data_IF_445447086937
#
_entry.id   IF_445447086937
#
_cell.length_a   1.000
_cell.length_b   1.000
_cell.length_c   1.000
_cell.angle_alpha   90.00
_cell.angle_beta   90.00
_cell.angle_gamma   90.00
#
_symmetry.space_group_name_H-M   'P 1'
#
loop_
_entity.id
_entity.type
_entity.pdbx_description
1 polymer ?
#
# COMPACT_ATOMS: atom_id res chain seq x y z
N UNK A 1 11.19 1.82 -20.03
CA UNK A 1 10.43 2.54 -18.93
C UNK A 1 9.26 1.76 -19.51
N UNK A 2 8.89 0.39 -18.50
CA UNK A 2 8.20 -0.47 -18.72
C UNK A 2 6.98 0.46 -18.34
N UNK A 3 6.01 0.55 -19.46
CA UNK A 3 5.18 1.82 -19.49
C UNK A 3 4.01 1.76 -18.83
N UNK A 4 3.30 2.80 -17.96
CA UNK A 4 2.09 2.80 -17.60
C UNK A 4 1.33 2.34 -18.45
N UNK A 5 0.33 1.09 -18.00
CA UNK A 5 -0.77 0.22 -19.12
C UNK A 5 -1.83 0.99 -19.00
N UNK A 6 -1.96 1.55 -20.52
CA UNK A 6 -3.05 2.57 -21.18
C UNK A 6 -4.66 1.99 -20.93
N UNK A 7 -4.45 0.18 -20.47
CA UNK A 7 -5.65 0.04 -20.55
C UNK A 7 -5.91 0.11 -19.14
N UNK A 8 -4.82 -0.12 -17.99
CA UNK A 8 -5.47 0.41 -16.58
C UNK A 8 -6.17 1.64 -16.11
N UNK A 9 -5.65 2.84 -17.23
CA UNK A 9 -6.01 4.36 -17.29
C UNK A 9 -7.42 4.05 -17.89
N UNK A 10 -7.64 3.23 -18.79
CA UNK A 10 -9.20 3.35 -19.19
C UNK A 10 -10.28 2.69 -18.32
N UNK A 11 -9.74 1.41 -17.50
CA UNK A 11 -10.36 0.73 -16.83
C UNK A 11 -11.13 1.06 -15.72
N UNK A 12 -9.95 2.37 -15.19
CA UNK A 12 -10.33 3.30 -13.99
C UNK A 12 -11.14 4.15 -14.07
N UNK A 13 -10.72 4.74 -15.88
CA UNK A 13 -12.16 6.00 -15.62
C UNK A 13 -13.08 5.52 -16.31
N UNK A 14 -13.50 4.36 -17.05
CA UNK A 14 -14.68 3.75 -17.41
C UNK A 14 -15.50 3.07 -15.82
N UNK A 15 -15.18 2.47 -14.72
CA UNK A 15 -15.81 2.32 -13.76
C UNK A 15 -16.29 3.59 -13.15
N UNK A 16 -15.46 4.73 -13.25
CA UNK A 16 -15.81 6.08 -12.19
C UNK A 16 -16.42 6.45 -13.30
N UNK A 17 -16.80 6.52 -14.30
CA UNK A 17 -17.91 6.82 -15.32
C UNK A 17 -19.10 5.76 -14.98
N UNK A 18 -19.19 4.34 -13.93
CA UNK A 18 -20.38 4.24 -14.15
C UNK A 18 -20.24 2.44 -14.31
N UNK A 19 -19.54 2.32 -15.77
CA UNK A 19 -19.50 0.74 -16.19
C UNK A 19 -19.41 0.40 -15.29
N UNK A 20 -19.98 -1.07 -15.26
CA UNK A 20 -20.18 -1.81 -14.34
C UNK A 20 -19.46 -3.52 -15.24
N UNK A 21 -18.95 -3.49 -16.25
CA UNK A 21 -18.51 -4.48 -16.83
C UNK A 21 -17.25 -5.58 -15.91
N UNK A 22 -17.22 -6.09 -15.99
CA UNK A 22 -16.09 -6.89 -15.01
C UNK A 22 -15.28 -7.21 -15.52
N UNK A 23 -14.76 -7.21 -16.81
CA UNK A 23 -13.43 -6.76 -17.92
C UNK A 23 -12.48 -6.10 -17.40
N UNK A 24 -12.99 -4.45 -17.06
CA UNK A 24 -12.36 -3.58 -16.44
C UNK A 24 -11.96 -3.35 -15.00
N UNK A 25 -12.62 -4.53 -14.10
CA UNK A 25 -12.35 -4.54 -12.86
C UNK A 25 -11.24 -5.30 -12.82
N UNK A 26 -11.00 -6.82 -13.52
CA UNK A 26 -10.47 -7.74 -13.84
C UNK A 26 -9.00 -6.54 -14.86
N UNK A 27 -9.32 -6.51 -15.36
CA UNK A 27 -8.01 -5.61 -16.24
C UNK A 27 -7.18 -5.03 -14.83
N UNK A 28 -7.73 -4.40 -14.05
CA UNK A 28 -7.07 -3.72 -12.94
C UNK A 28 -6.11 -4.68 -11.92
N UNK A 29 -7.68 -5.49 -11.41
CA UNK A 29 -6.95 -6.35 -10.82
C UNK A 29 -5.65 -7.52 -10.63
N UNK A 30 -5.88 -7.80 -12.20
CA UNK A 30 -5.04 -8.81 -12.18
C UNK A 30 -3.05 -8.19 -12.10
N UNK A 31 -2.80 -6.90 -12.50
CA UNK A 31 -1.58 -6.06 -11.97
C UNK A 31 -1.79 -6.37 -10.34
N UNK A 32 -2.84 -5.87 -9.83
CA UNK A 32 -2.52 -5.87 -8.32
C UNK A 32 -2.30 -7.14 -8.03
N UNK A 33 -2.98 -8.00 -8.38
CA UNK A 33 -2.71 -9.38 -8.24
C UNK A 33 -1.23 -9.86 -8.56
N UNK A 34 -0.63 -9.40 -9.58
CA UNK A 34 0.95 -9.63 -9.70
C UNK A 34 1.57 -8.88 -8.79
N UNK A 35 1.34 -7.70 -8.28
CA UNK A 35 1.96 -7.24 -7.53
C UNK A 35 2.22 -7.81 -6.17
N UNK A 36 0.96 -8.13 -5.50
CA UNK A 36 0.94 -8.97 -4.37
C UNK A 36 1.87 -10.23 -4.78
N UNK A 37 1.78 -10.81 -5.53
CA UNK A 37 2.52 -12.68 -6.33
C UNK A 37 4.22 -11.93 -6.00
N UNK A 38 4.26 -11.61 -6.65
CA UNK A 38 5.93 -10.53 -6.53
C UNK A 38 6.79 -10.12 -5.56
N UNK A 39 5.82 -9.81 -4.41
CA UNK A 39 6.13 -9.30 -2.98
C UNK A 39 7.43 -8.30 -3.23
N UNK A 40 7.72 -7.46 -3.82
CA UNK A 40 9.26 -6.85 -3.72
C UNK A 40 9.81 -6.34 -2.73
N UNK A 41 10.91 -6.71 -1.91
CA UNK A 41 11.51 -6.04 -0.90
C UNK A 41 11.88 -4.58 -1.06
N UNK A 42 11.58 -4.07 -0.09
CA UNK A 42 12.01 -2.58 0.15
C UNK A 42 13.69 -2.67 -0.55
N UNK A 43 13.59 -1.26 -1.32
CA UNK A 43 15.07 -0.92 -2.29
C UNK A 43 16.36 -0.93 -1.22
N UNK A 44 16.12 -0.02 -0.16
CA UNK A 44 17.46 0.62 0.36
C UNK A 44 17.30 -0.03 1.92
N UNK A 45 18.39 -0.12 2.26
CA UNK A 45 18.71 -0.30 3.55
C UNK A 45 17.90 0.55 4.39
N UNK A 46 17.41 0.28 5.55
CA UNK A 46 17.09 1.15 6.71
C UNK A 46 17.64 1.16 8.24
N UNK A 47 17.63 1.88 9.06
CA UNK A 47 18.62 2.14 10.26
C UNK A 47 16.79 1.17 11.06
N UNK A 48 17.22 0.97 12.16
CA UNK A 48 16.33 0.77 13.42
C UNK A 48 15.28 1.97 13.92
N UNK A 49 15.26 2.70 12.95
CA UNK A 49 14.46 3.96 13.73
C UNK A 49 13.89 3.93 11.92
N UNK A 50 13.75 3.17 11.02
CA UNK A 50 13.39 2.89 9.65
C UNK A 50 14.22 4.11 8.30
N UNK A 51 15.05 5.09 8.81
CA UNK A 51 15.42 5.70 7.99
C UNK A 51 16.10 5.15 7.29
N UNK A 52 15.60 5.28 5.71
CA UNK A 52 16.11 4.49 4.44
C UNK A 52 17.85 5.55 3.70
N UNK A 53 18.86 4.82 3.82
CA UNK A 53 19.94 4.99 2.77
C UNK A 53 20.26 5.08 1.61
N UNK A 54 19.82 6.20 0.70
CA UNK A 54 19.08 5.79 -0.84
C UNK A 54 20.75 5.78 -1.80
N UNK A 55 21.27 5.40 -1.46
CA UNK A 55 22.96 5.23 -1.34
C UNK A 55 23.03 3.61 -1.48
N UNK A 56 22.53 2.61 -0.21
CA UNK A 56 22.80 1.29 -0.04
C UNK A 56 21.41 0.58 -0.46
N UNK A 57 21.47 -0.28 -1.48
CA UNK A 57 20.62 -0.99 -1.68
C UNK A 57 20.38 -1.89 -0.34
N UNK A 58 19.21 -3.21 -0.12
CA UNK A 58 18.65 -3.79 0.75
C UNK A 58 19.00 -5.24 0.43
N UNK A 59 20.09 -6.08 1.06
CA UNK A 59 20.77 -7.48 0.56
C UNK A 59 19.45 -8.39 -0.36
N UNK A 60 18.07 -8.22 0.07
CA UNK A 60 17.20 -9.07 -0.06
C UNK A 60 16.16 -8.17 -1.54
N UNK A 61 16.68 -7.15 -1.69
CA UNK A 61 16.16 -6.40 -2.47
C UNK A 61 17.14 -7.05 -3.85
N UNK A 62 18.60 -7.20 -3.69
CA UNK A 62 19.51 -7.53 -4.54
C UNK A 62 19.31 -9.05 -5.07
N UNK A 63 18.96 -9.66 -4.31
CA UNK A 63 18.83 -10.90 -3.86
C UNK A 63 17.45 -11.38 -5.15
N UNK A 64 16.46 -10.84 -4.49
CA UNK A 64 14.99 -10.76 -5.94
C UNK A 64 15.52 -9.87 -7.08
N UNK A 65 16.46 -9.14 -7.50
CA UNK A 65 16.87 -8.70 -8.35
C UNK A 65 17.59 -10.08 -9.48
N UNK A 66 18.23 -10.32 -8.82
CA UNK A 66 19.10 -11.51 -9.49
C UNK A 66 18.61 -12.58 -9.48
N UNK A 67 17.48 -13.30 -8.85
CA UNK A 67 16.46 -14.50 -9.17
C UNK A 67 16.05 -13.70 -10.29
N UNK A 68 15.32 -12.60 -10.92
CA UNK A 68 15.23 -12.13 -11.82
C UNK A 68 15.80 -11.84 -13.56
N UNK A 69 17.12 -11.54 -13.24
CA UNK A 69 17.92 -11.28 -13.99
C UNK A 69 18.20 -10.14 -14.44
N UNK A 70 17.80 -9.33 -13.24
CA UNK A 70 17.70 -7.67 -13.62
C UNK A 70 18.44 -7.22 -12.89
N UNK A 71 19.21 -5.82 -13.57
CA UNK A 71 20.03 -4.65 -12.52
C UNK A 71 18.63 -4.19 -11.26
N UNK A 72 19.57 -3.63 -10.69
CA UNK A 72 18.72 -3.09 -9.72
C UNK A 72 18.19 -1.55 -10.01
N UNK A 73 18.50 -0.59 -10.76
CA UNK A 73 17.56 0.03 -11.42
C UNK A 73 16.66 -0.42 -12.33
N UNK A 74 16.47 -1.57 -12.81
CA UNK A 74 15.28 -2.20 -13.53
C UNK A 74 14.35 -2.80 -12.69
N UNK A 75 14.88 -3.72 -11.48
CA UNK A 75 13.79 -4.07 -10.65
C UNK A 75 13.43 -2.58 -9.46
N UNK A 76 13.91 -1.73 -9.37
CA UNK A 76 13.47 -0.53 -8.73
C UNK A 76 12.03 -0.19 -9.72
N UNK A 77 12.54 0.41 -10.91
CA UNK A 77 11.60 0.70 -11.86
C UNK A 77 10.21 -0.25 -11.73
N UNK A 78 10.53 -1.87 -11.77
CA UNK A 78 9.66 -2.45 -11.48
C UNK A 78 8.61 -2.34 -10.23
N UNK A 79 9.72 -2.42 -9.31
CA UNK A 79 8.60 -2.62 -7.90
C UNK A 79 8.13 -1.82 -7.49
N UNK A 80 8.79 -0.27 -8.33
CA UNK A 80 8.07 1.38 -7.95
C UNK A 80 6.26 0.77 -9.15
N UNK A 81 6.41 0.47 -10.23
CA UNK A 81 5.26 -0.06 -10.73
C UNK A 81 4.47 -0.69 -10.31
N UNK A 82 4.52 -1.51 -9.96
CA UNK A 82 3.38 -2.56 -8.20
C UNK A 82 2.83 -1.39 -7.76
N UNK A 83 3.44 -0.55 -7.04
CA UNK A 83 2.45 0.25 -6.11
C UNK A 83 1.29 1.01 -6.97
N UNK A 84 2.05 1.58 -8.12
CA UNK A 84 1.31 1.85 -9.19
C UNK A 84 -0.14 1.24 -9.66
N UNK A 85 0.29 -0.28 -9.49
CA UNK A 85 -0.67 -0.68 -10.09
C UNK A 85 -1.95 -0.96 -8.96
N UNK A 86 -1.87 -1.20 -7.88
CA UNK A 86 -2.19 -0.94 -6.64
C UNK A 86 -3.36 0.12 -6.58
N UNK A 87 -2.31 1.16 -6.72
CA UNK A 87 -2.98 2.82 -6.88
C UNK A 87 -4.37 2.68 -7.98
N UNK A 88 -3.94 2.17 -8.98
CA UNK A 88 -5.16 2.50 -9.64
C UNK A 88 -6.64 1.72 -9.46
N UNK A 89 -6.33 0.45 -8.85
CA UNK A 89 -7.26 -0.81 -8.68
C UNK A 89 -7.73 0.15 -7.41
N UNK A 90 -6.95 0.84 -6.65
CA UNK A 90 -7.80 1.62 -5.44
C UNK A 90 -9.00 3.32 -5.72
N UNK A 91 -7.90 3.50 -6.93
CA UNK A 91 -8.91 4.74 -7.82
C UNK A 91 -10.13 4.20 -8.51
N UNK A 92 -10.31 3.26 -8.50
CA UNK A 92 -11.59 2.29 -8.81
C UNK A 92 -12.48 2.49 -8.05
N UNK A 93 -12.02 2.54 -6.55
CA UNK A 93 -13.33 2.71 -5.42
C UNK A 93 -14.15 1.25 -5.41
N UNK A 94 -13.88 0.27 -5.97
CA UNK A 94 -14.57 -1.02 -6.13
C UNK A 94 -14.81 -1.69 -4.93
N UNK A 95 -15.84 -1.89 -4.62
CA UNK A 95 -15.69 -2.97 -3.29
C UNK A 95 -15.25 -4.21 -3.44
N UNK A 96 -15.14 -4.92 -4.75
CA UNK A 96 -14.58 -6.10 -5.00
C UNK A 96 -13.28 -6.11 -4.89
N UNK A 97 -12.55 -4.91 -4.74
CA UNK A 97 -10.92 -4.81 -4.49
C UNK A 97 -10.87 -5.45 -3.23
N UNK A 98 -11.67 -5.25 -2.10
CA UNK A 98 -11.29 -5.61 -0.52
C UNK A 98 -10.55 -6.37 -0.41
N UNK A 99 -10.56 -7.67 -1.12
CA UNK A 99 -10.19 -9.00 -0.50
C UNK A 99 -8.56 -8.93 -1.16
N UNK A 100 -8.46 -8.33 -2.18
CA UNK A 100 -7.61 -7.78 -2.89
C UNK A 100 -6.20 -7.49 -1.93
N UNK A 101 -6.97 -6.10 -1.20
CA UNK A 101 -6.10 -4.93 -0.55
C UNK A 101 -5.70 -5.96 0.67
N UNK A 102 -6.63 -6.71 1.23
CA UNK A 102 -6.52 -7.40 2.38
C UNK A 102 -5.51 -8.35 2.55
N UNK A 103 -4.89 -9.31 0.79
CA UNK A 103 -3.87 -9.84 0.81
C UNK A 103 -2.53 -8.96 1.09
N UNK A 104 -2.58 -7.40 0.44
CA UNK A 104 -1.56 -6.55 0.00
C UNK A 104 -1.31 -6.19 1.69
N UNK A 105 -2.17 -7.01 2.82
CA UNK A 105 -1.66 -6.68 3.75
C UNK A 105 -0.66 -7.52 4.44
N UNK A 106 -0.26 -8.00 3.63
CA UNK A 106 0.79 -9.30 3.94
C UNK A 106 1.86 -9.24 3.54
N UNK A 107 2.11 -8.23 2.45
CA UNK A 107 3.26 -7.80 1.88
C UNK A 107 4.15 -6.91 2.34
N UNK A 108 6.04 -7.26 2.27
CA UNK A 108 6.91 -7.05 3.33
C UNK A 108 7.50 -5.46 2.76
N UNK A 109 6.78 -4.75 1.93
CA UNK A 109 6.94 -3.28 1.56
C UNK A 109 5.98 -2.71 2.21
N UNK A 110 5.97 -1.63 3.28
CA UNK A 110 6.01 -0.73 4.05
C UNK A 110 4.93 0.53 2.71
N UNK A 111 5.56 0.78 1.76
CA UNK A 111 4.68 1.44 0.81
C UNK A 111 3.74 0.67 0.29
N UNK A 112 4.06 -0.75 -0.36
CA UNK A 112 2.76 -1.71 -0.82
C UNK A 112 1.53 -1.42 0.22
N UNK A 113 2.07 -2.11 1.87
CA UNK A 113 1.32 -1.90 2.56
C UNK A 113 0.19 -0.54 2.84
N UNK A 114 0.96 0.31 2.87
CA UNK A 114 0.40 2.04 3.27
C UNK A 114 -0.75 2.00 1.83
N UNK A 115 -0.65 1.52 0.70
CA UNK A 115 -1.30 2.14 -0.39
C UNK A 115 -2.64 0.99 0.24
N UNK A 116 -2.50 -0.11 0.65
CA UNK A 116 -3.51 -1.50 0.44
C UNK A 116 -4.15 -0.66 1.73
N UNK A 117 -3.91 -0.04 2.87
CA UNK A 117 -4.17 0.55 3.95
C UNK A 117 -4.96 1.92 3.83
N UNK A 118 -4.77 2.64 2.42
CA UNK A 118 -5.03 3.39 2.08
C UNK A 118 -6.24 3.17 0.96
N UNK A 119 -6.51 2.10 0.08
CA UNK A 119 -7.76 1.29 -0.17
C UNK A 119 -8.49 1.57 0.58
N UNK A 120 -8.28 0.44 1.80
CA UNK A 120 -9.35 -0.15 2.42
C UNK A 120 -9.77 0.77 3.71
N UNK A 121 -9.31 2.09 3.90
CA UNK A 121 -10.05 3.23 4.67
C UNK A 121 -10.74 3.67 3.76
N UNK A 122 -10.29 4.18 2.51
CA UNK A 122 -11.37 5.16 1.38
C UNK A 122 -12.68 4.00 0.95
N UNK A 123 -12.36 2.83 0.88
CA UNK A 123 -13.71 2.25 0.68
C UNK A 123 -14.24 1.41 2.15
N UNK A 124 -13.95 2.19 3.24
CA UNK A 124 -14.49 2.18 4.89
C UNK A 124 -14.72 0.43 5.21
N UNK A 125 -13.60 -0.26 4.87
CA UNK A 125 -13.45 -1.79 4.86
C UNK A 125 -13.51 -1.44 6.54
N UNK A 126 -14.32 -1.59 7.91
CA UNK A 126 -13.65 -1.82 9.18
C UNK A 126 -13.47 -2.63 9.26
N UNK A 127 -13.48 -4.26 8.83
CA UNK A 127 -13.48 -5.70 9.43
C UNK A 127 -12.06 -5.06 9.03
N UNK A 128 -11.40 -4.47 8.18
CA UNK A 128 -9.68 -4.69 8.40
C UNK A 128 -8.75 -4.15 9.44
N UNK A 129 -9.62 -3.17 10.20
CA UNK A 129 -9.14 -2.10 11.52
C UNK A 129 -8.05 -3.01 12.47
N UNK A 130 -8.45 -4.28 12.73
CA UNK A 130 -7.80 -4.83 14.07
C UNK A 130 -6.77 -5.60 12.98
N UNK A 131 -6.89 -5.85 11.89
CA UNK A 131 -5.23 -6.68 11.03
C UNK A 131 -4.39 -5.47 11.05
N UNK A 132 -4.77 -4.50 10.25
CA UNK A 132 -3.91 -3.35 10.02
C UNK A 132 -3.04 -3.00 11.34
N UNK A 133 -3.62 -3.09 12.56
CA UNK A 133 -3.34 -2.68 13.69
C UNK A 133 -2.53 -3.61 13.96
N UNK A 134 -2.55 -5.20 14.00
CA UNK A 134 -1.45 -6.20 14.61
C UNK A 134 -0.51 -5.77 13.31
N UNK A 135 -0.91 -5.80 11.81
CA UNK A 135 0.15 -5.72 11.25
C UNK A 135 1.37 -4.29 11.48
N UNK A 136 1.53 -2.97 12.23
CA UNK A 136 2.40 -2.33 12.34
C UNK A 136 3.12 -3.17 13.22
N UNK A 137 3.40 -3.78 14.32
CA UNK A 137 4.29 -4.59 15.09
C UNK A 137 5.47 -4.46 13.84
N UNK A 138 5.43 -5.53 12.82
CA UNK A 138 6.60 -5.53 11.53
C UNK A 138 7.33 -4.94 11.43
N UNK A 139 6.77 -3.15 11.43
CA UNK A 139 7.53 -2.22 10.69
C UNK A 139 8.08 -1.43 11.85
N UNK A 140 9.41 -0.95 11.64
CA UNK A 140 9.95 -0.34 12.50
C UNK A 140 9.32 1.18 12.40
N UNK A 141 8.94 1.66 13.85
CA UNK A 141 8.41 2.67 14.01
C UNK A 141 8.45 4.20 13.11
N UNK A 142 8.95 4.37 12.18
CA UNK A 142 8.93 5.08 11.04
C UNK A 142 8.46 4.86 9.90
N UNK A 143 8.06 3.70 9.73
CA UNK A 143 8.01 2.96 8.60
C UNK A 143 6.05 2.46 8.98
N UNK A 144 5.84 1.94 10.20
CA UNK A 144 4.46 1.97 10.50
C UNK A 144 3.83 3.24 10.77
N UNK A 145 4.46 4.74 11.03
CA UNK A 145 3.89 5.73 10.83
C UNK A 145 3.51 5.88 9.48
N UNK A 146 3.59 6.01 8.26
CA UNK A 146 3.15 5.86 7.37
C UNK A 146 1.60 5.37 7.18
N UNK A 147 1.90 3.96 7.59
CA UNK A 147 0.63 2.70 7.78
C UNK A 147 -0.22 3.84 8.36
N UNK A 148 -0.21 4.38 9.73
CA UNK A 148 -0.91 4.98 10.26
C UNK A 148 -1.47 6.31 9.72
N UNK A 149 -0.78 6.73 8.97
CA UNK A 149 -1.39 7.99 8.15
C UNK A 149 -2.39 7.64 7.29
N UNK A 150 -1.95 6.68 6.42
CA UNK A 150 -3.09 6.35 5.31
C UNK A 150 -4.64 5.79 6.03
N UNK A 151 -4.60 5.51 7.50
CA UNK A 151 -5.99 4.90 8.26
C UNK A 151 -6.39 5.92 8.17
N UNK A 152 -6.10 7.31 8.35
CA UNK A 152 -7.40 8.78 8.52
C UNK A 152 -8.70 8.70 7.45
N UNK A 153 -8.34 7.89 6.73
CA UNK A 153 -9.22 7.86 5.48
C UNK A 153 -10.77 6.90 6.46
N UNK A 154 -10.42 6.05 7.01
CA UNK A 154 -11.23 5.21 7.81
C UNK A 154 -12.61 6.35 8.64
N UNK A 155 -13.93 6.22 8.33
CA UNK A 155 -15.24 6.77 9.26
C UNK A 155 -15.18 6.17 10.54
N UNK A 156 -14.54 5.20 11.03
CA UNK A 156 -15.03 4.38 12.32
C UNK A 156 -13.94 4.89 13.57
N UNK A 157 -14.64 4.79 14.20
CA UNK A 157 -13.59 5.47 15.56
C UNK A 157 -12.49 4.30 15.84
N UNK A 158 -13.17 2.83 15.59
CA UNK A 158 -12.23 1.78 15.80
C UNK A 158 -10.77 1.96 15.17
N UNK A 159 -10.91 2.78 14.19
CA UNK A 159 -9.14 3.32 13.56
C UNK A 159 -8.41 3.88 14.98
N UNK A 160 -8.85 4.50 15.79
CA UNK A 160 -8.42 4.53 16.65
C UNK A 160 -7.23 3.65 17.16
N UNK A 161 -7.31 2.16 17.21
CA UNK A 161 -6.67 1.47 17.85
C UNK A 161 -5.36 1.33 16.66
N UNK A 162 -5.54 1.49 15.47
CA UNK A 162 -4.28 1.95 14.53
C UNK A 162 -3.42 2.42 14.35
N UNK A 163 -3.95 3.74 14.94
CA UNK A 163 -3.21 4.79 15.72
C UNK A 163 -2.10 4.66 16.88
N UNK A 164 -2.73 4.04 17.84
CA UNK A 164 -1.98 3.11 18.97
C UNK A 164 -1.23 2.44 18.73
N UNK A 165 -1.36 1.19 17.68
CA UNK A 165 -0.43 0.27 17.21
C UNK A 165 0.60 1.01 16.22
N UNK A 166 0.69 2.14 15.09
CA UNK A 166 1.55 2.45 14.04
C UNK A 166 2.02 3.30 14.61
N UNK A 167 0.82 4.66 15.30
CA UNK A 167 2.13 5.79 15.89
C UNK A 167 2.72 5.83 17.05
N UNK A 168 4.06 5.70 17.30
CA UNK A 168 4.79 5.19 18.62
C UNK A 168 4.92 6.51 19.24
N UNK A 169 5.07 7.29 18.54
CA UNK A 169 5.54 9.11 19.27
C UNK A 169 3.88 9.69 19.78
N UNK A 170 3.55 9.81 20.81
CA UNK A 170 2.77 10.34 21.15
C UNK A 170 1.95 11.98 20.49
N UNK A 171 3.11 12.83 19.98
CA UNK A 171 2.68 13.98 19.67
C UNK A 171 2.05 13.96 17.86
N UNK A 172 2.68 12.84 17.25
CA UNK A 172 2.62 12.37 16.08
C UNK A 172 1.17 12.15 16.46
N UNK A 173 1.15 11.20 16.80
CA UNK A 173 -0.39 10.35 17.22
C UNK A 173 -1.73 11.13 17.33
N UNK A 174 -1.31 12.05 18.47
CA UNK A 174 -2.21 12.96 18.87
C UNK A 174 -2.76 14.08 17.44
N UNK A 175 -1.98 14.81 16.51
CA UNK A 175 -2.10 15.21 15.38
C UNK A 175 -2.79 14.51 14.48
N UNK A 176 -2.26 13.06 13.84
CA UNK A 176 -3.00 12.34 13.06
C UNK A 176 -4.19 12.06 13.64
N UNK A 177 -4.87 12.01 14.76
CA UNK A 177 -6.13 12.30 15.69
C UNK A 177 -6.68 13.53 15.22
N UNK A 178 -6.13 14.35 15.76
CA UNK A 178 -6.57 15.92 15.02
C UNK A 178 -7.00 15.99 13.71
N UNK A 179 -6.48 15.53 12.80
CA UNK A 179 -6.68 15.41 11.56
C UNK A 179 -7.87 14.39 10.80
N UNK A 180 -7.93 13.47 11.72
CA UNK A 180 -8.80 12.09 11.64
C UNK A 180 -10.20 13.06 11.81
N UNK A 181 -9.83 13.69 12.98
CA UNK A 181 -11.11 14.28 13.61
C UNK A 181 -12.09 15.48 12.98
N UNK A 182 -11.06 16.30 12.24
CA UNK A 182 -11.42 17.30 10.98
C UNK A 182 -11.97 16.59 9.79
N UNK A 183 -11.76 15.66 9.44
CA UNK A 183 -12.57 15.13 7.98
C UNK A 183 -13.98 14.30 8.40
N UNK A 184 -14.19 13.71 9.60
CA UNK A 184 -15.31 13.15 9.67
C UNK A 184 -16.19 13.56 11.57
#
# INVERSE_FOLDING_TARGET
METLHFSQVLAVYLINAGAKDDAYFEELAKYARKAIEENPPVFWVSDAAGNYDPKTYDPAFLNWCSERNLEASACMKRATAYGIDLEYLRHSKDRRAIPIFRTALGLHSDALVSCAVGALAELNDVVSIPIIARMCARFSPRRALGIGYFAVGFKDSSVQSVFDACVADREERNAIRAEWRQKH
#
